data_IF_879195444662
#
_entry.id   IF_879195444662
#
_cell.length_a   1.000
_cell.length_b   1.000
_cell.length_c   1.000
_cell.angle_alpha   90.00
_cell.angle_beta   90.00
_cell.angle_gamma   90.00
#
_symmetry.space_group_name_H-M   'P 1'
#
loop_
_entity.id
_entity.type
_entity.pdbx_description
1 polymer ?
#
# COMPACT_ATOMS: atom_id res chain seq x y z
N UNK A 1 -12.02 -9.85 -4.69
CA UNK A 1 -12.43 -10.21 -3.51
C UNK A 1 -12.84 -8.63 -3.01
N UNK A 2 -13.94 -8.79 -2.48
CA UNK A 2 -14.64 -7.04 -1.74
C UNK A 2 -13.62 -7.15 -0.56
N UNK A 3 -12.65 -6.03 -0.33
CA UNK A 3 -12.39 -5.41 0.96
C UNK A 3 -13.04 -4.94 2.21
N UNK A 4 -13.67 -6.30 2.40
CA UNK A 4 -14.78 -6.72 3.83
C UNK A 4 -13.81 -5.90 5.12
N UNK A 5 -12.64 -5.40 5.06
CA UNK A 5 -12.23 -4.81 5.97
C UNK A 5 -12.56 -3.16 6.38
N UNK A 6 -12.68 -2.58 4.73
CA UNK A 6 -13.33 -1.17 4.85
C UNK A 6 -14.91 -1.32 5.41
N UNK A 7 -15.78 -2.09 5.44
CA UNK A 7 -17.10 -1.94 6.12
C UNK A 7 -17.42 -2.50 7.01
N UNK A 8 -16.19 -3.69 7.99
CA UNK A 8 -16.14 -4.23 9.33
C UNK A 8 -15.44 -2.72 10.37
N UNK A 9 -16.35 -2.90 11.29
CA UNK A 9 -16.09 -2.02 12.66
C UNK A 9 -15.02 -3.04 13.87
N UNK A 10 -14.33 -3.15 13.45
CA UNK A 10 -13.25 -3.83 13.98
C UNK A 10 -11.63 -2.83 14.31
N UNK A 11 -11.28 -3.25 15.45
CA UNK A 11 -9.70 -2.31 15.93
C UNK A 11 -8.96 -2.91 15.02
N UNK A 12 -8.87 -4.08 14.12
CA UNK A 12 -8.04 -4.95 13.42
C UNK A 12 -8.45 -4.15 11.87
N UNK A 13 -10.00 -4.08 11.52
CA UNK A 13 -10.21 -3.13 10.39
C UNK A 13 -9.63 -1.74 10.21
N UNK A 14 -9.72 -1.23 11.71
CA UNK A 14 -9.18 0.31 11.99
C UNK A 14 -7.62 0.48 11.44
N UNK A 15 -6.86 -0.76 12.14
CA UNK A 15 -5.12 -0.44 11.74
C UNK A 15 -5.01 -0.86 10.86
N UNK A 16 -5.89 -1.52 10.02
CA UNK A 16 -5.52 -1.96 8.69
C UNK A 16 -5.83 -0.82 7.65
N UNK A 17 -7.39 0.09 7.63
CA UNK A 17 -7.05 1.08 7.38
C UNK A 17 -6.57 2.69 7.59
N UNK A 18 -6.06 2.34 8.43
CA UNK A 18 -5.03 3.57 8.93
C UNK A 18 -3.94 3.17 8.32
N UNK A 19 -3.09 1.79 8.19
CA UNK A 19 -1.66 1.34 7.15
C UNK A 19 -1.91 1.87 5.74
N UNK A 20 -3.33 0.97 5.03
CA UNK A 20 -3.63 1.38 4.28
C UNK A 20 -3.52 2.88 3.53
N UNK A 21 -3.86 4.24 4.18
CA UNK A 21 -3.80 5.48 4.52
C UNK A 21 -2.53 5.69 4.11
N UNK A 22 -1.79 5.49 5.07
CA UNK A 22 -0.35 5.69 5.21
C UNK A 22 0.26 5.31 4.37
N UNK A 23 0.60 4.11 3.74
CA UNK A 23 1.38 3.49 2.77
C UNK A 23 0.56 4.16 1.44
N UNK A 24 -0.34 4.18 1.17
CA UNK A 24 -0.67 5.18 0.30
C UNK A 24 -0.58 6.00 -0.15
N UNK A 25 -0.70 7.53 0.43
CA UNK A 25 0.03 8.51 1.02
C UNK A 25 1.35 8.17 0.46
N UNK A 26 2.21 7.56 1.32
CA UNK A 26 3.75 7.01 1.03
C UNK A 26 4.10 6.77 -0.39
N UNK A 27 3.40 6.01 -0.72
CA UNK A 27 3.45 5.56 -2.38
C UNK A 27 3.52 7.14 -3.24
N UNK A 28 1.95 7.75 -2.79
CA UNK A 28 1.75 8.51 -3.80
C UNK A 28 3.11 9.91 -3.75
N UNK A 29 3.57 9.71 -2.46
CA UNK A 29 5.20 11.02 -2.55
C UNK A 29 5.99 10.09 -2.60
N UNK A 30 6.30 8.98 -2.97
CA UNK A 30 8.09 8.15 -3.27
C UNK A 30 8.39 8.81 -3.82
N UNK A 31 7.88 9.18 -5.77
CA UNK A 31 7.97 9.48 -6.91
C UNK A 31 8.20 11.24 -6.30
N UNK A 32 8.38 12.25 -5.62
CA UNK A 32 8.69 13.10 -5.19
C UNK A 32 7.91 14.16 -5.27
N UNK A 33 6.69 13.63 -6.31
CA UNK A 33 5.63 14.48 -6.21
C UNK A 33 4.42 13.71 -6.12
N UNK A 34 3.41 13.89 -5.57
CA UNK A 34 2.17 13.58 -4.83
C UNK A 34 1.57 13.36 -6.01
N UNK A 35 1.26 11.64 -7.07
CA UNK A 35 0.56 11.49 -7.59
C UNK A 35 -1.25 11.79 -7.51
N UNK A 36 -1.82 12.63 -7.92
CA UNK A 36 -3.40 12.67 -8.01
C UNK A 36 -4.44 11.39 -8.10
N UNK A 37 -3.35 10.38 -9.17
CA UNK A 37 -4.41 9.27 -9.63
C UNK A 37 -4.37 8.01 -8.57
N UNK A 38 -3.41 8.26 -7.94
CA UNK A 38 -2.77 7.27 -6.99
C UNK A 38 -4.11 7.74 -5.35
N UNK A 39 -3.62 9.41 -5.33
CA UNK A 39 -4.27 9.34 -3.90
C UNK A 39 -6.07 9.44 -4.44
N UNK A 40 -6.27 9.49 -5.56
CA UNK A 40 -7.88 9.45 -6.42
C UNK A 40 -8.52 8.10 -6.20
N UNK A 41 -7.83 7.04 -5.97
CA UNK A 41 -7.82 5.33 -6.37
C UNK A 41 -7.50 5.37 -4.71
N UNK A 42 -6.88 5.77 -3.68
CA UNK A 42 -7.06 5.79 -2.37
C UNK A 42 -8.24 6.45 -1.92
N UNK A 43 -8.86 7.51 -2.61
CA UNK A 43 -9.91 7.92 -1.73
C UNK A 43 -11.24 7.14 -2.21
N UNK A 44 -10.76 6.40 -3.50
CA UNK A 44 -11.56 5.53 -3.85
C UNK A 44 -12.11 4.33 -3.25
N UNK A 45 -11.39 4.07 -2.41
CA UNK A 45 -10.95 2.97 -1.39
C UNK A 45 -11.99 3.17 -0.22
N UNK A 46 -10.98 4.01 0.33
CA UNK A 46 -11.50 4.85 1.75
C UNK A 46 -12.55 5.33 2.31
N UNK A 47 -13.41 6.00 1.15
CA UNK A 47 -14.27 7.50 0.81
C UNK A 47 -13.38 8.75 0.35
N UNK A 48 -14.45 9.39 0.00
CA UNK A 48 -13.99 10.81 -0.60
C UNK A 48 -13.93 11.70 1.13
N UNK A 49 -12.77 12.27 0.74
CA UNK A 49 -12.30 13.87 2.00
C UNK A 49 -11.21 12.78 2.73
N UNK A 50 -10.78 11.39 2.48
CA UNK A 50 -9.90 10.48 3.70
C UNK A 50 -8.50 11.22 3.54
N UNK A 51 -8.18 11.38 2.11
CA UNK A 51 -6.85 11.87 2.04
C UNK A 51 -7.02 13.80 2.31
N UNK A 52 -6.58 14.24 3.34
CA UNK A 52 -6.19 15.63 3.20
C UNK A 52 -5.01 15.82 2.77
N UNK A 53 -4.68 17.49 2.16
CA UNK A 53 -3.93 17.89 0.61
C UNK A 53 -3.12 18.47 1.66
N UNK A 54 -2.75 18.58 2.80
CA UNK A 54 -1.43 18.84 3.89
C UNK A 54 -1.16 17.88 4.50
N UNK A 55 -1.05 16.30 3.99
CA UNK A 55 -0.75 15.49 4.87
C UNK A 55 0.79 15.67 4.81
N UNK A 56 1.77 15.31 5.59
CA UNK A 56 3.25 15.30 5.32
C UNK A 56 3.49 13.75 5.35
N UNK A 57 4.09 13.37 4.13
CA UNK A 57 5.09 12.26 3.88
C UNK A 57 5.95 12.29 5.00
N UNK A 58 6.65 12.78 5.49
CA UNK A 58 7.30 12.64 6.78
C UNK A 58 6.88 12.00 8.43
N UNK A 59 5.88 12.87 8.41
CA UNK A 59 5.22 12.50 9.76
C UNK A 59 4.28 11.12 9.63
N UNK A 60 3.61 11.06 8.32
CA UNK A 60 3.20 9.51 7.93
C UNK A 60 4.09 8.79 7.96
N UNK A 61 5.83 8.95 7.74
CA UNK A 61 6.73 7.82 7.97
C UNK A 61 6.92 7.15 9.46
N UNK A 62 6.78 8.89 10.16
CA UNK A 62 7.00 8.50 11.74
C UNK A 62 5.88 7.74 12.05
N UNK A 63 4.65 7.71 11.84
CA UNK A 63 3.38 7.72 12.49
C UNK A 63 3.57 5.95 11.85
N UNK A 64 3.82 5.69 10.67
CA UNK A 64 3.88 4.16 10.05
C UNK A 64 4.49 3.14 10.55
N UNK A 65 5.41 3.14 11.82
CA UNK A 65 6.27 2.31 12.41
C UNK A 65 5.01 1.94 13.45
N UNK A 66 4.37 2.88 14.38
CA UNK A 66 3.56 2.70 15.54
C UNK A 66 2.28 2.12 14.73
N UNK A 67 1.59 2.32 13.39
CA UNK A 67 0.36 1.41 12.10
C UNK A 67 0.93 0.11 12.15
N UNK A 68 2.51 -0.24 12.07
CA UNK A 68 2.93 -1.54 11.68
C UNK A 68 2.95 -2.44 12.85
N UNK A 69 2.96 -2.02 13.97
CA UNK A 69 3.19 -2.56 15.40
C UNK A 69 1.50 -3.09 15.59
N UNK A 70 0.66 -1.82 15.38
CA UNK A 70 -0.79 -2.22 15.71
C UNK A 70 -1.38 -3.36 14.83
N UNK A 71 -0.66 -3.23 13.36
CA UNK A 71 -1.50 -4.25 12.59
C UNK A 71 -0.96 -5.43 12.75
N UNK A 72 -0.07 -5.74 13.08
CA UNK A 72 1.19 -6.75 13.56
C UNK A 72 0.77 -7.54 14.95
N UNK A 73 0.23 -6.53 15.95
CA UNK A 73 -0.37 -7.41 16.89
C UNK A 73 -2.01 -7.37 16.64
N UNK A 74 -2.78 -7.10 15.82
CA UNK A 74 -4.36 -7.05 15.64
C UNK A 74 -5.02 -7.69 14.68
N UNK A 75 -4.14 -7.74 13.81
CA UNK A 75 -4.22 -7.99 12.47
C UNK A 75 -3.61 -9.42 12.28
N UNK A 76 -4.54 -10.80 11.74
CA UNK A 76 -3.95 -11.70 11.21
C UNK A 76 -2.88 -11.89 10.21
N UNK A 77 -1.85 -12.55 9.80
CA UNK A 77 -1.22 -12.25 8.71
C UNK A 77 -1.73 -12.53 7.76
N UNK A 78 -2.98 -13.39 7.54
CA UNK A 78 -3.92 -13.73 6.02
C UNK A 78 -4.55 -12.33 5.87
N UNK A 79 -4.87 -11.48 6.39
CA UNK A 79 -5.57 -10.49 5.84
C UNK A 79 -4.84 -9.24 6.32
N UNK A 80 -3.44 -8.83 6.51
CA UNK A 80 -1.90 -8.30 6.50
C UNK A 80 -2.12 -8.22 5.19
N UNK A 81 -1.64 -9.47 3.93
CA UNK A 81 -1.95 -10.01 2.50
C UNK A 81 -2.73 -9.45 2.02
N UNK A 82 -4.34 -9.03 2.57
CA UNK A 82 -5.17 -8.03 1.76
C UNK A 82 -4.64 -6.85 1.70
N UNK A 83 -4.25 -5.81 2.74
CA UNK A 83 -4.03 -4.75 2.61
C UNK A 83 -2.50 -4.52 1.65
N UNK A 84 -1.84 -5.06 1.66
CA UNK A 84 -0.34 -5.25 0.66
C UNK A 84 -1.18 -5.22 -0.82
N UNK A 85 -2.18 -6.35 -1.17
CA UNK A 85 -2.93 -6.21 -2.49
C UNK A 85 -3.19 -4.93 -2.89
N UNK A 86 -4.41 -4.50 -1.66
CA UNK A 86 -4.81 -3.20 -2.07
C UNK A 86 -3.81 -2.10 -2.44
N UNK A 87 -2.55 -2.01 -1.52
CA UNK A 87 -1.89 -1.07 -2.21
C UNK A 87 -1.27 -1.20 -2.98
N UNK A 88 -0.99 -2.16 -3.48
CA UNK A 88 -0.44 -2.61 -4.55
C UNK A 88 -1.38 -1.86 -6.15
N UNK A 89 -2.60 -2.29 -5.87
CA UNK A 89 -3.79 -2.02 -6.67
C UNK A 89 -3.57 -0.09 -6.80
N UNK A 90 -3.61 0.45 -5.74
CA UNK A 90 -3.55 1.94 -5.62
C UNK A 90 -2.24 2.80 -5.80
N UNK A 91 -1.50 1.85 -5.72
CA UNK A 91 0.11 2.00 -6.78
C UNK A 91 0.04 1.94 -8.34
N UNK A 92 -0.88 0.71 -8.92
CA UNK A 92 -0.99 1.23 -10.23
C UNK A 92 -2.39 1.73 -10.54
N UNK A 93 -2.53 2.92 -10.07
CA UNK A 93 -3.89 3.44 -10.89
C UNK A 93 -3.15 4.41 -11.42
N UNK A 94 -1.79 4.72 -11.86
CA UNK A 94 -1.28 5.45 -12.71
C UNK A 94 -0.83 4.83 -14.20
N UNK A 95 -1.03 2.73 -14.04
CA UNK A 95 -0.73 2.44 -14.60
C UNK A 95 0.78 1.94 -14.96
N UNK A 96 1.53 2.26 -13.91
CA UNK A 96 2.82 2.25 -13.66
C UNK A 96 2.93 2.09 -12.19
N UNK A 97 4.03 1.26 -11.45
CA UNK A 97 5.04 1.48 -10.38
C UNK A 97 6.61 1.56 -11.14
N UNK A 98 6.77 3.39 -9.89
CA UNK A 98 8.28 3.42 -10.27
C UNK A 98 8.79 2.82 -9.15
N UNK A 99 10.25 2.84 -9.42
CA UNK A 99 10.58 2.08 -8.64
C UNK A 99 11.09 2.37 -6.95
N UNK A 100 10.77 4.08 -6.86
CA UNK A 100 10.54 4.50 -5.73
C UNK A 100 9.45 4.06 -5.10
N UNK A 101 8.11 4.04 -5.51
CA UNK A 101 6.88 3.67 -5.35
C UNK A 101 7.39 1.80 -5.12
N UNK A 102 7.54 0.94 -5.46
CA UNK A 102 7.80 -0.53 -5.21
C UNK A 102 9.02 -0.82 -3.71
N UNK A 103 9.72 0.38 -3.99
CA UNK A 103 10.93 0.55 -2.98
C UNK A 103 9.82 0.78 -1.00
N UNK A 104 8.99 1.41 -1.50
CA UNK A 104 8.28 1.72 -0.76
C UNK A 104 7.07 0.51 0.12
N UNK A 105 6.48 0.29 -1.28
CA UNK A 105 6.32 -1.16 -1.00
C UNK A 105 6.51 -2.49 -0.15
N UNK A 106 7.71 -2.19 -0.92
CA UNK A 106 8.54 -3.46 -0.02
C UNK A 106 8.95 -2.97 1.47
N UNK A 107 9.05 -1.87 1.98
CA UNK A 107 9.87 -1.62 2.97
C UNK A 107 8.33 -1.85 4.10
N UNK A 108 7.33 -1.43 3.38
CA UNK A 108 6.21 -1.87 4.28
C UNK A 108 5.78 -2.97 4.55
N UNK A 109 5.36 -3.97 3.44
CA UNK A 109 5.73 -5.45 3.39
C UNK A 109 6.54 -6.52 4.12
N UNK A 110 7.92 -5.94 4.29
CA UNK A 110 8.79 -6.40 4.83
C UNK A 110 8.61 -6.15 6.90
N UNK A 111 7.82 -4.52 7.18
CA UNK A 111 7.52 -4.09 8.55
C UNK A 111 6.52 -5.22 8.68
N UNK A 112 5.25 -5.35 8.03
CA UNK A 112 4.27 -5.91 8.35
C UNK A 112 4.57 -7.34 8.55
N UNK A 113 5.69 -8.11 7.69
CA UNK A 113 5.65 -9.26 7.68
C UNK A 113 5.37 -10.31 6.90
N UNK A 114 4.93 -9.62 5.69
CA UNK A 114 4.44 -10.23 4.42
C UNK A 114 5.98 -10.39 3.54
N UNK A 115 5.50 -11.76 3.16
CA UNK A 115 6.79 -12.22 2.16
C UNK A 115 6.54 -11.49 0.66
N UNK A 116 7.50 -11.07 0.01
CA UNK A 116 8.10 -10.50 -1.09
C UNK A 116 7.23 -10.52 -1.62
N UNK A 117 7.18 -12.17 -2.38
CA UNK A 117 6.63 -12.53 -3.57
C UNK A 117 4.92 -11.88 -3.45
N UNK A 118 4.62 -11.56 -2.55
CA UNK A 118 3.19 -10.98 -2.37
C UNK A 118 3.22 -9.23 -3.54
N UNK A 119 3.93 -8.67 -2.97
CA UNK A 119 4.49 -7.37 -3.28
C UNK A 119 4.70 -7.44 -4.70
N UNK A 120 5.35 -8.50 -5.43
CA UNK A 120 6.16 -8.63 -6.69
C UNK A 120 4.97 -9.23 -7.20
N UNK A 121 3.94 -9.72 -6.71
CA UNK A 121 2.38 -10.44 -7.49
C UNK A 121 1.88 -9.09 -7.67
N UNK A 122 1.64 -8.27 -6.53
CA UNK A 122 1.16 -6.72 -7.25
C UNK A 122 1.46 -5.91 -7.92
N UNK A 123 2.75 -5.65 -8.11
CA UNK A 123 3.02 -4.70 -9.06
C UNK A 123 3.75 -5.38 -9.83
N UNK A 124 3.95 -6.86 -10.51
CA UNK A 124 4.24 -7.48 -11.75
C UNK A 124 3.25 -7.06 -12.89
N UNK A 125 3.27 -5.86 -13.47
CA UNK A 125 2.92 -5.99 -14.98
C UNK A 125 3.96 -6.86 -15.53
N UNK A 126 2.60 -7.88 -16.23
CA UNK A 126 2.78 -9.12 -17.01
C UNK A 126 4.35 -8.87 -17.52
N UNK A 127 5.41 -9.56 -17.48
CA UNK A 127 7.31 -9.13 -17.80
C UNK A 127 6.78 -9.17 -19.48
N UNK A 128 6.85 -7.70 -19.97
CA UNK A 128 7.26 -7.64 -21.41
C UNK A 128 8.44 -7.30 -21.37
N UNK A 129 8.70 -8.61 -21.79
CA UNK A 129 10.34 -8.62 -21.59
C UNK A 129 10.59 -10.08 -20.86
N UNK A 130 10.73 -11.34 -21.98
CA UNK A 130 11.31 -12.23 -21.12
C UNK A 130 12.90 -12.14 -21.62
N UNK A 131 13.65 -12.05 -20.51
CA UNK A 131 15.10 -12.43 -20.54
C UNK A 131 15.36 -13.61 -21.42
N UNK A 132 16.32 -12.85 -22.02
CA UNK A 132 17.00 -13.60 -22.90
C UNK A 132 17.94 -14.25 -22.11
N UNK A 133 17.66 -15.78 -22.34
CA UNK A 133 18.68 -16.12 -21.91
C UNK A 133 19.52 -16.73 -23.12
N UNK A 134 20.79 -16.78 -23.14
CA UNK A 134 21.60 -17.27 -24.00
C UNK A 134 22.06 -18.36 -23.89
N UNK A 135 22.03 -19.50 -24.80
CA UNK A 135 22.93 -20.88 -24.69
C UNK A 135 23.46 -21.32 -25.95
#
# INVERSE_FOLDING_TARGET
MDPSYLRERSEAAEAMRRLLFAGGVLIAAASGKISTETIQALENLLGPGSVSPRVSPDALRADLDRRIRDVKELVPPLRRAQVMRDLGVIARADGRVDEAEQEVLHEIAEAVGVHESMVSAATSAAPSGCDHFPE
#
